data_IF_037809899769
#
_entry.id   IF_037809899769
#
_cell.length_a   1.000
_cell.length_b   1.000
_cell.length_c   1.000
_cell.angle_alpha   90.00
_cell.angle_beta   90.00
_cell.angle_gamma   90.00
#
_symmetry.space_group_name_H-M   'P 1'
#
loop_
_entity.id
_entity.type
_entity.pdbx_description
1 polymer ?
#
# COMPACT_ATOMS: atom_id res chain seq x y z
N UNK A 1 2.54 0.88 -7.15
CA UNK A 1 3.12 0.21 -5.93
C UNK A 1 3.68 0.75 -4.80
N UNK A 2 4.63 1.30 -5.13
CA UNK A 2 5.30 1.96 -4.28
C UNK A 2 4.65 2.99 -3.88
N UNK A 3 3.67 4.04 -3.98
CA UNK A 3 2.95 4.91 -3.57
C UNK A 3 1.72 4.11 -2.84
N UNK A 4 1.01 3.37 -3.46
CA UNK A 4 -0.01 2.36 -2.39
C UNK A 4 0.23 2.16 -1.10
N UNK A 5 1.66 1.66 -1.00
CA UNK A 5 1.45 0.80 0.35
C UNK A 5 2.41 1.59 1.34
N UNK A 6 2.91 3.16 0.64
CA UNK A 6 3.17 4.48 1.31
C UNK A 6 1.81 4.68 1.97
N UNK A 7 0.74 4.32 1.48
CA UNK A 7 -0.09 5.37 1.74
C UNK A 7 -1.22 4.12 2.59
N UNK A 8 -1.03 2.86 2.56
CA UNK A 8 -0.94 2.15 3.17
C UNK A 8 -0.46 2.07 4.86
N UNK A 9 1.29 2.15 4.84
CA UNK A 9 1.48 2.75 6.15
C UNK A 9 0.98 3.48 6.52
N UNK A 10 0.96 4.97 6.10
CA UNK A 10 0.26 6.24 6.78
C UNK A 10 -1.37 5.99 6.83
N UNK A 11 -2.07 5.16 6.43
CA UNK A 11 -3.60 4.71 7.23
C UNK A 11 -3.31 4.13 8.51
N UNK A 12 -2.65 3.01 8.18
CA UNK A 12 -2.00 2.08 9.69
C UNK A 12 -1.46 3.40 10.59
N UNK A 13 -0.33 4.03 10.25
CA UNK A 13 -0.52 4.91 11.93
C UNK A 13 -1.75 5.79 12.05
N UNK A 14 -2.44 6.26 10.95
CA UNK A 14 -3.36 7.15 11.75
C UNK A 14 -4.73 6.74 12.29
N UNK A 15 -4.66 5.28 11.27
CA UNK A 15 -5.93 4.42 12.48
C UNK A 15 -5.12 3.90 13.84
N UNK A 16 -3.80 3.86 14.21
CA UNK A 16 -3.68 3.61 15.06
C UNK A 16 -3.50 4.85 16.32
N UNK A 17 -3.20 6.10 16.16
CA UNK A 17 -3.27 7.12 16.32
C UNK A 17 -4.47 7.91 16.57
N UNK A 18 -5.05 7.94 15.92
CA UNK A 18 -6.73 8.40 15.84
C UNK A 18 -7.83 7.76 16.08
N UNK A 19 -8.94 8.30 16.49
CA UNK A 19 -10.09 7.34 16.73
C UNK A 19 -11.13 7.59 15.30
N UNK A 20 -10.89 6.68 14.53
CA UNK A 20 -11.96 6.22 13.44
C UNK A 20 -11.40 7.62 12.71
N UNK A 21 -10.33 7.63 12.52
CA UNK A 21 -10.33 9.03 11.36
C UNK A 21 -10.75 8.71 9.74
N UNK A 22 -11.10 9.51 9.55
CA UNK A 22 -11.61 9.25 7.39
C UNK A 22 -10.02 9.42 6.98
N UNK A 23 -9.37 9.06 6.32
CA UNK A 23 -8.89 8.27 5.40
C UNK A 23 -8.77 9.35 4.60
N UNK A 24 -7.62 10.30 3.38
CA UNK A 24 -7.49 10.87 1.92
C UNK A 24 -7.11 9.73 1.23
N UNK A 25 -8.19 9.69 0.13
CA UNK A 25 -8.20 9.08 -1.28
C UNK A 25 -7.08 9.50 -1.74
N UNK A 26 -6.43 9.18 -2.68
CA UNK A 26 -5.80 9.46 -3.95
C UNK A 26 -5.84 9.02 -5.19
N UNK A 27 -6.19 9.97 -6.26
CA UNK A 27 -6.22 9.44 -7.51
C UNK A 27 -4.92 8.91 -8.10
N UNK A 28 -4.86 7.13 -8.11
CA UNK A 28 -3.75 6.32 -8.00
C UNK A 28 -4.09 6.69 -9.93
N UNK A 29 -4.45 6.68 -10.98
CA UNK A 29 -4.64 7.33 -12.15
C UNK A 29 -3.86 8.51 -12.56
N UNK A 30 -4.30 9.31 -11.68
CA UNK A 30 -3.47 10.75 -11.59
C UNK A 30 -1.73 10.71 -11.09
N UNK A 31 -1.66 9.65 -10.05
CA UNK A 31 -0.26 9.67 -9.54
C UNK A 31 0.61 9.00 -10.73
N UNK A 32 0.26 7.74 -11.14
CA UNK A 32 1.11 6.98 -12.30
C UNK A 32 1.04 8.13 -13.33
N UNK A 33 0.86 9.13 -13.51
CA UNK A 33 0.75 10.06 -14.67
C UNK A 33 1.92 11.22 -14.32
N UNK A 34 2.39 11.12 -13.46
CA UNK A 34 3.54 12.13 -12.49
C UNK A 34 4.55 11.45 -13.02
N UNK A 35 5.86 12.53 -13.01
CA UNK A 35 7.03 13.10 -14.00
C UNK A 35 7.98 11.81 -13.09
N UNK A 36 7.74 11.38 -11.82
CA UNK A 36 8.41 10.57 -11.35
C UNK A 36 8.05 9.19 -11.03
N UNK A 37 6.81 9.31 -11.32
CA UNK A 37 6.37 7.78 -11.71
C UNK A 37 6.31 7.28 -13.25
N UNK A 38 6.66 7.85 -14.57
CA UNK A 38 6.78 7.84 -15.18
C UNK A 38 8.22 7.81 -16.23
N UNK A 39 8.96 8.70 -15.80
CA UNK A 39 10.55 8.81 -16.33
C UNK A 39 11.06 8.58 -15.04
N UNK A 40 10.92 8.56 -14.15
CA UNK A 40 11.87 7.98 -12.57
C UNK A 40 12.42 6.41 -12.82
N UNK A 41 13.54 6.93 -11.90
CA UNK A 41 14.27 5.10 -11.88
C UNK A 41 13.35 4.13 -11.02
N UNK A 42 13.31 2.83 -11.97
CA UNK A 42 12.71 2.11 -11.36
C UNK A 42 13.51 1.81 -10.03
N UNK A 43 14.85 1.89 -9.99
CA UNK A 43 15.18 1.18 -8.36
C UNK A 43 14.76 2.26 -7.39
N UNK A 44 14.77 3.47 -7.34
CA UNK A 44 14.19 4.58 -6.57
C UNK A 44 13.01 4.08 -5.68
N UNK A 45 12.03 3.41 -6.99
CA UNK A 45 10.78 2.64 -6.70
C UNK A 45 10.77 1.89 -5.98
N UNK A 46 11.45 0.32 -6.15
CA UNK A 46 11.90 -0.56 -5.25
C UNK A 46 12.97 -0.44 -3.96
N UNK A 47 13.51 0.58 -3.67
CA UNK A 47 14.61 1.17 -2.59
C UNK A 47 13.34 1.67 -1.87
N UNK A 48 12.10 2.61 -2.38
CA UNK A 48 10.94 2.78 -1.22
C UNK A 48 10.38 1.91 -1.20
N UNK A 49 9.81 1.06 -1.77
CA UNK A 49 8.57 -0.39 -1.54
C UNK A 49 9.62 -1.18 -0.33
N UNK A 50 10.88 -1.55 -0.46
CA UNK A 50 11.98 -1.87 0.22
C UNK A 50 12.06 -1.07 1.78
N UNK A 51 11.92 -0.29 1.95
CA UNK A 51 12.26 0.73 2.84
C UNK A 51 10.87 0.66 4.04
N UNK A 52 9.39 1.20 3.35
CA UNK A 52 8.30 0.99 3.95
C UNK A 52 7.81 0.03 4.19
N UNK A 53 7.80 -1.30 3.71
CA UNK A 53 8.08 -3.14 3.86
C UNK A 53 8.56 -2.93 5.18
N UNK A 54 10.07 -2.29 5.06
CA UNK A 54 10.91 -2.78 6.85
C UNK A 54 10.29 -1.78 7.61
N UNK A 55 9.59 -0.82 7.36
CA UNK A 55 8.92 -0.35 8.51
C UNK A 55 7.50 -0.49 8.63
N UNK A 56 6.76 -1.08 7.59
CA UNK A 56 5.52 -1.81 8.11
C UNK A 56 5.35 -3.36 8.89
N UNK A 57 6.53 -3.66 8.71
CA UNK A 57 6.82 -5.00 9.04
C UNK A 57 7.08 -4.37 10.67
N UNK A 58 7.80 -3.94 11.15
CA UNK A 58 8.53 -3.25 12.99
C UNK A 58 7.06 -2.70 13.15
N UNK A 59 6.36 -2.18 12.34
CA UNK A 59 4.87 -1.31 13.09
C UNK A 59 4.10 -2.50 13.63
N UNK A 60 4.35 -3.69 12.54
CA UNK A 60 2.87 -4.98 12.67
C UNK A 60 3.31 -5.83 13.68
N UNK A 61 4.95 -5.82 14.15
CA UNK A 61 5.37 -6.59 14.54
C UNK A 61 5.02 -6.08 16.74
N UNK A 62 5.11 -4.79 16.33
CA UNK A 62 4.89 -3.93 17.46
C UNK A 62 3.43 -3.68 17.86
N UNK A 63 2.33 -4.35 17.11
CA UNK A 63 0.92 -3.96 17.63
C UNK A 63 0.86 -5.03 18.61
N UNK A 64 -0.20 -4.64 19.22
CA UNK A 64 -1.34 -5.30 20.55
C UNK A 64 -1.90 -6.66 19.34
N UNK A 65 -2.53 -7.04 19.82
CA UNK A 65 -3.63 -8.00 18.87
C UNK A 65 -5.39 -6.98 18.68
N UNK A 66 -5.48 -6.24 19.61
CA UNK A 66 -6.77 -5.29 20.05
C UNK A 66 -6.37 -4.26 19.26
N UNK A 67 -4.87 -3.98 18.91
CA UNK A 67 -4.95 -2.93 17.09
C UNK A 67 -4.85 -3.04 16.15
N UNK A 68 -5.44 -4.57 16.20
CA UNK A 68 -6.23 -4.87 14.48
C UNK A 68 -7.09 -4.49 14.74
N UNK A 69 -8.00 -4.53 15.45
CA UNK A 69 -9.62 -3.83 15.60
C UNK A 69 -9.57 -2.43 15.18
N UNK A 70 -8.63 -1.60 15.25
CA UNK A 70 -8.70 -0.78 15.06
C UNK A 70 -8.69 0.15 13.64
N UNK A 71 -9.49 0.80 13.24
CA UNK A 71 -9.83 1.16 11.82
C UNK A 71 -9.67 2.94 11.31
N UNK A 72 -10.31 2.97 10.09
CA UNK A 72 -10.73 3.98 9.49
C UNK A 72 -11.98 4.05 8.51
N UNK A 73 -12.07 5.57 8.33
CA UNK A 73 -13.00 5.32 7.10
C UNK A 73 -12.71 5.64 5.60
N UNK A 74 -13.02 5.21 4.79
CA UNK A 74 -12.63 5.60 3.58
C UNK A 74 -13.66 5.96 3.15
N UNK A 75 -13.78 7.61 3.03
CA UNK A 75 -14.66 8.48 2.64
C UNK A 75 -15.48 7.96 1.03
N UNK A 76 -14.59 7.49 -0.27
CA UNK A 76 -15.03 6.59 -1.30
C UNK A 76 -16.30 5.58 -1.75
N UNK A 77 -16.02 5.10 -0.42
CA UNK A 77 -16.63 3.72 -0.46
C UNK A 77 -17.74 3.89 0.59
N UNK A 78 -17.76 4.74 1.57
CA UNK A 78 -18.59 5.02 2.83
C UNK A 78 -18.80 4.23 3.99
N UNK A 79 -17.44 3.45 3.83
CA UNK A 79 -17.07 2.31 4.52
C UNK A 79 -15.89 2.83 5.49
N UNK A 80 -16.02 1.53 6.57
CA UNK A 80 -15.26 1.43 7.60
C UNK A 80 -13.94 0.05 7.30
N UNK A 81 -12.98 -0.12 7.12
CA UNK A 81 -12.03 -1.08 7.18
C UNK A 81 -10.94 -0.95 8.41
N UNK A 82 -11.08 -2.49 8.92
CA UNK A 82 -10.47 -2.35 10.21
C UNK A 82 -8.91 -2.55 9.80
N UNK A 83 -7.91 -2.65 10.73
CA UNK A 83 -6.38 -2.83 9.95
C UNK A 83 -6.01 -4.25 9.97
N UNK A 84 -6.74 -5.56 10.44
CA UNK A 84 -6.35 -6.76 9.78
C UNK A 84 -7.03 -6.86 8.66
N UNK A 85 -8.43 -6.41 8.16
CA UNK A 85 -8.98 -6.52 7.04
C UNK A 85 -7.97 -5.74 5.93
N UNK A 86 -7.44 -4.89 6.21
CA UNK A 86 -6.33 -3.87 5.26
C UNK A 86 -5.36 -5.37 5.35
N UNK A 87 -4.77 -5.54 6.33
CA UNK A 87 -3.38 -6.15 6.42
C UNK A 87 -3.94 -7.55 5.90
N UNK A 88 -4.55 -8.26 5.26
CA UNK A 88 -5.04 -9.72 4.53
C UNK A 88 -5.16 -9.13 2.75
N UNK A 89 -5.29 -8.31 2.82
CA UNK A 89 -5.05 -7.40 1.07
C UNK A 89 -4.30 -7.44 0.74
N UNK A 90 -3.71 -6.66 1.51
CA UNK A 90 -1.64 -6.31 0.88
C UNK A 90 -1.21 -7.06 0.56
N UNK A 91 -1.04 -8.69 1.08
CA UNK A 91 -0.04 -9.38 0.47
C UNK A 91 -0.68 -10.12 -1.02
N UNK A 92 -1.70 -10.13 -1.42
CA UNK A 92 -2.92 -10.43 -2.53
C UNK A 92 -2.85 -9.00 -3.32
N UNK A 93 -2.39 -7.74 -2.67
CA UNK A 93 -2.26 -6.54 -3.77
C UNK A 93 -0.44 -6.69 -4.51
N UNK A 94 0.21 -7.24 -3.91
CA UNK A 94 1.25 -7.41 -4.46
C UNK A 94 1.72 -8.12 -5.31
N UNK A 95 0.92 -9.29 -5.06
CA UNK A 95 0.82 -10.50 -5.77
C UNK A 95 0.46 -10.34 -6.87
N UNK A 96 -0.88 -9.43 -6.82
CA UNK A 96 -1.26 -9.18 -8.33
C UNK A 96 -0.63 -8.03 -9.34
N UNK A 97 0.39 -7.28 -8.88
CA UNK A 97 1.06 -6.51 -9.97
C UNK A 97 2.24 -7.40 -10.27
N UNK A 98 2.70 -8.20 -9.35
CA UNK A 98 4.01 -8.58 -9.88
C UNK A 98 3.43 -9.96 -10.90
N UNK A 99 2.32 -10.27 -10.47
CA UNK A 99 1.70 -11.63 -11.50
C UNK A 99 1.41 -10.83 -13.12
N UNK A 100 0.99 -9.23 -13.01
CA UNK A 100 0.96 -8.59 -14.59
C UNK A 100 2.45 -8.24 -15.20
N UNK A 101 3.73 -7.98 -14.20
CA UNK A 101 5.05 -7.83 -14.75
C UNK A 101 5.59 -9.11 -15.43
N UNK A 102 5.16 -10.44 -14.82
CA UNK A 102 5.72 -11.77 -15.04
C UNK A 102 4.81 -12.10 -16.54
N UNK A 103 3.36 -11.80 -16.73
CA UNK A 103 2.55 -11.97 -17.69
C UNK A 103 3.47 -11.32 -19.10
N UNK A 104 3.97 -9.99 -18.56
CA UNK A 104 4.04 -9.12 -19.34
C UNK A 104 5.42 -9.78 -20.36
N UNK A 105 6.55 -10.19 -19.62
CA UNK A 105 7.52 -10.62 -19.54
C UNK A 105 7.94 -11.91 -20.23
N UNK A 106 6.29 -12.50 -20.20
CA UNK A 106 6.40 -14.40 -20.88
C UNK A 106 5.92 -13.59 -21.96
N UNK A 107 4.83 -12.70 -22.16
CA UNK A 107 4.00 -12.78 -23.38
C UNK A 107 5.36 -12.02 -24.73
N UNK A 108 6.56 -11.02 -24.07
CA UNK A 108 7.05 -10.83 -24.54
C UNK A 108 8.44 -11.44 -25.55
N UNK A 109 8.12 -12.67 -24.13
CA UNK A 109 9.87 -13.30 -24.44
C UNK A 109 11.42 -12.79 -23.84
N UNK A 110 10.81 -11.98 -23.09
CA UNK A 110 11.87 -11.04 -22.35
C UNK A 110 12.88 -12.03 -21.29
N UNK A 111 14.31 -11.88 -21.06
CA UNK A 111 14.77 -12.88 -19.92
C UNK A 111 14.73 -12.11 -18.86
#
# INVERSE_FOLDING_TARGET
MADSHAHALLRFKLALTEEQPTIKPYDEAATVGLADSMTGDVEDALLMLEAIHRRWVVLLRGMQATDFARNYIHPEHGQTFTLDQVLADYPWHARHHAGQIIWLREHHGWS
#
